data_IF_149225267056
#
_entry.id   IF_149225267056
#
_cell.length_a   1.000
_cell.length_b   1.000
_cell.length_c   1.000
_cell.angle_alpha   90.00
_cell.angle_beta   90.00
_cell.angle_gamma   90.00
#
_symmetry.space_group_name_H-M   'P 1'
#
loop_
_entity.id
_entity.type
_entity.pdbx_description
1 polymer ?
#
# COMPACT_ATOMS: atom_id res chain seq x y z
N UNK A 1 -14.99 21.83 31.13
CA UNK A 1 -16.03 22.00 31.00
C UNK A 1 -17.00 22.38 29.39
N UNK A 2 -15.54 23.57 28.74
CA UNK A 2 -16.44 23.16 26.76
C UNK A 2 -16.40 21.94 26.15
N UNK A 3 -14.30 21.58 26.87
CA UNK A 3 -14.89 20.32 26.27
C UNK A 3 -15.35 19.07 26.21
N UNK A 4 -15.55 18.89 27.59
CA UNK A 4 -16.93 17.64 28.12
C UNK A 4 -18.18 18.09 27.51
N UNK A 5 -18.47 19.36 27.54
CA UNK A 5 -19.94 19.45 26.70
C UNK A 5 -20.12 19.30 25.34
N UNK A 6 -18.87 19.13 24.82
CA UNK A 6 -18.46 18.90 22.97
C UNK A 6 -17.92 17.49 22.63
N UNK A 7 -17.72 16.55 23.61
CA UNK A 7 -17.76 15.19 23.70
C UNK A 7 -18.69 14.82 24.37
N UNK A 8 -19.91 15.03 25.29
CA UNK A 8 -21.33 14.68 25.68
C UNK A 8 -22.39 15.09 24.22
N UNK A 9 -22.06 16.22 23.77
CA UNK A 9 -22.63 16.60 22.48
C UNK A 9 -22.06 15.52 21.09
N UNK A 10 -21.57 15.00 21.05
CA UNK A 10 -20.41 13.95 19.66
C UNK A 10 -20.81 12.87 20.46
N UNK A 11 -21.29 12.32 21.69
CA UNK A 11 -21.90 10.97 22.23
C UNK A 11 -23.30 11.01 21.40
N UNK A 12 -23.70 12.10 21.82
CA UNK A 12 -25.81 12.51 21.45
C UNK A 12 -25.92 12.58 20.33
N UNK A 13 -25.41 13.00 19.69
CA UNK A 13 -26.00 13.30 18.57
C UNK A 13 -25.12 12.91 16.84
N UNK A 14 -26.18 11.90 16.74
CA UNK A 14 -25.17 10.95 15.68
C UNK A 14 -26.23 11.73 14.40
N UNK A 15 -25.84 13.00 13.27
CA UNK A 15 -26.14 13.02 12.49
C UNK A 15 -26.46 12.16 11.15
N UNK A 16 -27.52 12.45 10.22
CA UNK A 16 -27.51 11.36 9.36
C UNK A 16 -26.79 11.22 8.59
N UNK A 17 -26.02 10.00 8.57
CA UNK A 17 -24.55 10.28 7.86
C UNK A 17 -25.35 10.57 5.88
N UNK A 18 -24.28 11.64 5.84
CA UNK A 18 -24.79 12.10 3.99
C UNK A 18 -23.97 11.77 3.33
N UNK A 19 -23.14 10.94 3.87
CA UNK A 19 -21.50 10.74 3.07
C UNK A 19 -21.79 9.93 2.01
N UNK A 20 -20.99 8.69 1.29
CA UNK A 20 -20.74 8.06 0.20
C UNK A 20 -21.33 6.46 0.63
N UNK A 21 -22.52 5.51 0.31
CA UNK A 21 -22.96 4.29 0.73
C UNK A 21 -22.22 3.50 0.15
N UNK A 22 -21.42 2.48 0.27
CA UNK A 22 -21.27 1.35 -0.46
C UNK A 22 -21.48 -0.01 -0.13
N UNK A 23 -22.44 -0.65 -1.25
CA UNK A 23 -23.35 -1.86 -0.71
C UNK A 23 -22.51 -3.01 -1.72
N UNK A 24 -22.70 -3.97 -0.72
CA UNK A 24 -22.00 -4.85 -1.55
C UNK A 24 -21.68 -6.17 -0.54
N UNK A 25 -20.80 -7.26 -0.68
CA UNK A 25 -20.52 -8.54 -0.23
C UNK A 25 -19.09 -8.64 0.51
N UNK A 26 -19.34 -8.71 1.51
CA UNK A 26 -18.02 -8.82 2.43
C UNK A 26 -16.94 -9.77 2.33
N UNK A 27 -17.68 -10.82 1.26
CA UNK A 27 -16.28 -11.65 0.37
C UNK A 27 -15.93 -12.02 -0.61
N UNK A 28 -16.45 -10.47 -1.13
CA UNK A 28 -16.00 -9.61 -2.35
C UNK A 28 -14.82 -9.37 -2.91
N UNK A 29 -13.81 -9.56 -3.54
CA UNK A 29 -12.69 -9.11 -4.10
C UNK A 29 -12.77 -7.49 -4.29
N UNK A 30 -13.28 -7.52 -5.42
CA UNK A 30 -13.77 -5.93 -5.95
C UNK A 30 -14.70 -5.08 -4.92
N UNK A 31 -15.74 -5.88 -4.02
CA UNK A 31 -15.72 -5.15 -2.49
C UNK A 31 -14.92 -4.71 -2.08
N UNK A 32 -13.82 -5.60 -1.44
CA UNK A 32 -12.59 -5.45 -0.64
C UNK A 32 -11.61 -4.18 -1.45
N UNK A 33 -11.27 -4.18 -2.79
CA UNK A 33 -10.66 -3.41 -3.19
C UNK A 33 -11.47 -1.84 -3.36
N UNK A 34 -12.62 -1.70 -3.26
CA UNK A 34 -13.05 -0.32 -3.18
C UNK A 34 -13.40 0.27 -1.71
N UNK A 35 -13.53 -0.52 -0.89
CA UNK A 35 -13.51 -0.45 0.62
C UNK A 35 -12.03 0.27 0.73
N UNK A 36 -11.22 -0.90 0.31
CA UNK A 36 -9.65 0.07 0.49
C UNK A 36 -9.35 1.07 0.20
N UNK A 37 -9.55 1.15 -1.12
CA UNK A 37 -9.30 2.53 -1.98
C UNK A 37 -9.55 3.76 -1.34
N UNK A 38 -11.44 3.51 -1.40
CA UNK A 38 -11.85 4.58 -0.17
C UNK A 38 -11.49 4.92 0.73
N UNK A 39 -10.67 3.84 1.83
CA UNK A 39 -10.48 4.22 3.37
C UNK A 39 -9.00 4.87 3.33
N UNK A 40 -8.35 4.35 2.33
CA UNK A 40 -6.50 4.89 1.90
C UNK A 40 -6.96 6.16 1.66
N UNK A 41 -7.81 6.34 0.86
CA UNK A 41 -7.77 8.19 0.59
C UNK A 41 -8.50 8.71 0.96
N UNK A 42 -8.81 8.63 2.41
CA UNK A 42 -9.59 9.01 3.66
C UNK A 42 -10.97 9.22 3.18
N UNK A 43 -11.83 9.06 2.13
CA UNK A 43 -12.94 8.97 1.49
C UNK A 43 -14.29 8.53 2.22
N UNK A 44 -14.64 9.48 3.30
CA UNK A 44 -15.64 8.57 4.44
C UNK A 44 -16.82 7.86 3.82
N UNK A 45 -17.06 7.02 3.96
CA UNK A 45 -18.09 5.83 3.70
C UNK A 45 -19.06 5.19 4.45
N UNK A 46 -20.04 4.49 4.19
CA UNK A 46 -20.78 3.66 4.93
C UNK A 46 -21.06 2.49 4.46
N UNK A 47 -20.58 1.57 5.08
CA UNK A 47 -20.28 -0.03 4.90
C UNK A 47 -22.20 -0.60 4.75
N UNK A 48 -22.21 -1.53 3.71
CA UNK A 48 -23.93 -1.90 3.85
C UNK A 48 -23.54 -3.23 3.00
N UNK A 49 -23.32 -4.45 4.09
CA UNK A 49 -23.15 -5.78 3.47
C UNK A 49 -24.48 -6.63 3.34
N UNK A 50 -24.84 -6.74 1.96
CA UNK A 50 -26.25 -7.35 2.01
C UNK A 50 -26.64 -9.23 2.53
N UNK A 51 -25.37 -9.98 2.90
CA UNK A 51 -25.41 -10.75 3.13
C UNK A 51 -25.69 -10.51 4.96
N UNK A 52 -25.57 -9.48 5.69
CA UNK A 52 -25.43 -9.24 7.15
C UNK A 52 -26.91 -8.31 7.48
N UNK A 53 -27.29 -7.98 6.74
CA UNK A 53 -28.41 -7.05 6.82
C UNK A 53 -29.86 -6.76 5.62
N UNK A 54 -30.62 -6.38 5.74
CA UNK A 54 -31.67 -6.19 4.81
C UNK A 54 -31.76 -4.93 4.05
N UNK A 55 -31.15 -3.41 4.77
CA UNK A 55 -30.79 -2.72 4.21
C UNK A 55 -30.23 -2.10 3.59
N UNK A 56 -28.98 -2.73 3.05
CA UNK A 56 -28.36 -2.74 1.52
C UNK A 56 -29.50 -3.49 0.35
N UNK A 57 -30.09 -4.77 0.49
CA UNK A 57 -30.39 -5.31 -0.53
C UNK A 57 -32.12 -4.14 -0.59
N UNK A 58 -32.48 -3.60 0.11
CA UNK A 58 -33.89 -2.91 -0.04
C UNK A 58 -33.31 -1.74 -0.77
N UNK A 59 -32.06 -0.76 -0.18
CA UNK A 59 -31.64 0.44 -0.56
C UNK A 59 -31.80 -0.17 -2.64
N UNK A 60 -31.06 -1.39 -2.62
CA UNK A 60 -30.91 -1.70 -4.18
C UNK A 60 -32.15 -1.88 -4.73
N UNK A 61 -32.87 -2.44 -4.00
CA UNK A 61 -34.41 -2.49 -4.87
C UNK A 61 -35.25 -1.65 -4.79
N UNK A 62 -34.75 -0.72 -4.04
CA UNK A 62 -35.84 0.91 -4.27
C UNK A 62 -35.02 1.69 -4.99
N UNK A 63 -33.63 1.71 -5.59
CA UNK A 63 -33.71 2.55 -6.70
C UNK A 63 -33.47 1.71 -8.11
N UNK A 64 -33.99 0.58 -8.51
CA UNK A 64 -33.82 -0.46 -9.14
C UNK A 64 -32.35 -0.81 -9.70
N UNK A 65 -31.45 -1.14 -8.55
CA UNK A 65 -29.81 -1.59 -8.90
C UNK A 65 -30.01 -3.41 -9.03
N UNK A 66 -29.46 -3.25 -10.54
CA UNK A 66 -29.48 -5.16 -10.11
C UNK A 66 -28.21 -5.74 -8.87
N UNK A 67 -28.69 -6.69 -8.01
CA UNK A 67 -27.78 -7.15 -6.85
C UNK A 67 -27.19 -7.95 -7.19
N UNK A 68 -27.10 -8.29 -8.51
CA UNK A 68 -25.97 -9.57 -9.22
C UNK A 68 -24.54 -8.85 -9.54
N UNK A 69 -24.90 -7.39 -9.58
CA UNK A 69 -24.04 -6.41 -9.94
C UNK A 69 -23.15 -5.34 -8.67
N UNK A 70 -22.46 -5.92 -7.89
CA UNK A 70 -21.66 -5.31 -6.44
C UNK A 70 -20.14 -4.99 -7.37
N UNK A 71 -19.85 -4.31 -6.19
CA UNK A 71 -20.29 -3.55 -5.34
C UNK A 71 -20.83 -2.24 -6.15
N UNK A 72 -22.05 -1.34 -5.00
CA UNK A 72 -22.45 -0.27 -5.96
C UNK A 72 -22.08 0.92 -4.61
N UNK A 73 -21.38 2.14 -5.47
CA UNK A 73 -20.99 3.10 -4.67
C UNK A 73 -22.33 4.42 -4.67
N UNK A 74 -23.03 4.67 -3.68
CA UNK A 74 -23.93 5.27 -4.12
C UNK A 74 -23.31 6.60 -3.19
N UNK A 75 -23.80 8.01 -4.10
CA UNK A 75 -23.62 9.11 -3.55
C UNK A 75 -24.35 10.17 -2.98
N UNK A 76 -23.90 11.33 -1.93
CA UNK A 76 -25.07 12.07 -1.78
C UNK A 76 -26.01 13.03 -2.53
N UNK A 77 -25.73 12.98 -3.85
CA UNK A 77 -26.48 13.58 -4.51
C UNK A 77 -27.61 12.56 -5.39
N UNK A 78 -27.36 11.37 -5.02
CA UNK A 78 -28.52 10.34 -5.42
C UNK A 78 -27.99 9.30 -6.76
N UNK A 79 -26.94 9.69 -7.47
CA UNK A 79 -26.09 8.99 -7.94
C UNK A 79 -25.50 7.39 -7.63
N UNK A 80 -25.12 6.54 -8.71
CA UNK A 80 -24.58 5.63 -8.50
C UNK A 80 -23.11 5.39 -9.25
N UNK A 81 -22.37 4.46 -8.92
CA UNK A 81 -21.43 4.31 -9.74
C UNK A 81 -21.79 2.20 -9.34
N UNK A 82 -21.93 1.71 -10.41
CA UNK A 82 -22.12 0.07 -10.29
C UNK A 82 -21.00 -0.50 -11.04
N UNK A 83 -20.55 -1.42 -10.01
CA UNK A 83 -19.35 -2.23 -10.10
C UNK A 83 -18.39 -1.26 -10.75
N UNK A 84 -17.80 0.11 -10.00
CA UNK A 84 -16.86 1.16 -11.02
C UNK A 84 -15.30 0.36 -11.12
N UNK A 85 -15.16 1.04 -12.23
CA UNK A 85 -13.39 0.63 -12.41
C UNK A 85 -12.70 1.97 -11.71
N UNK A 86 -11.69 1.40 -11.46
CA UNK A 86 -10.71 2.14 -10.03
C UNK A 86 -10.47 4.06 -10.73
N UNK A 87 -10.23 4.40 -11.98
CA UNK A 87 -10.52 5.36 -12.32
C UNK A 87 -11.94 6.17 -12.19
N UNK A 88 -13.11 5.92 -12.55
CA UNK A 88 -13.91 5.98 -12.24
C UNK A 88 -14.77 6.48 -11.52
N UNK A 89 -14.25 5.69 -10.33
CA UNK A 89 -14.05 5.34 -8.65
C UNK A 89 -13.46 7.17 -8.59
N UNK A 90 -12.15 7.14 -8.65
CA UNK A 90 -11.31 7.75 -8.34
C UNK A 90 -11.27 9.75 -8.62
N UNK A 91 -11.96 9.73 -9.99
CA UNK A 91 -12.32 10.68 -10.62
C UNK A 91 -13.80 11.62 -9.92
N UNK A 92 -15.04 10.37 -9.51
CA UNK A 92 -16.11 10.91 -8.74
C UNK A 92 -15.98 11.06 -7.55
N UNK A 93 -14.79 10.77 -6.71
CA UNK A 93 -14.62 11.12 -5.38
C UNK A 93 -13.63 12.52 -4.77
N UNK A 94 -13.28 13.05 -6.53
CA UNK A 94 -12.45 14.21 -6.88
C UNK A 94 -10.83 13.87 -6.35
N UNK A 95 -10.62 12.77 -6.86
CA UNK A 95 -9.51 12.26 -7.11
C UNK A 95 -8.81 13.05 -8.61
N UNK A 96 -7.82 14.00 -8.77
CA UNK A 96 -7.08 13.88 -9.96
C UNK A 96 -6.96 12.31 -10.75
N UNK A 97 -7.01 12.30 -12.16
CA UNK A 97 -6.56 10.81 -12.77
C UNK A 97 -5.68 11.85 -13.78
N UNK A 98 -5.92 13.30 -14.27
CA UNK A 98 -5.06 13.84 -15.49
C UNK A 98 -4.18 14.98 -14.94
N UNK A 99 -2.72 14.63 -15.65
CA UNK A 99 -1.81 15.99 -15.29
C UNK A 99 -2.24 16.60 -15.94
N UNK A 100 -2.20 18.11 -15.17
CA UNK A 100 -2.50 19.60 -15.76
C UNK A 100 -1.54 19.82 -16.60
N UNK A 101 -0.37 19.46 -16.86
CA UNK A 101 1.22 19.50 -17.90
C UNK A 101 1.44 18.45 -18.56
N UNK A 102 2.23 18.86 -19.66
CA UNK A 102 2.25 17.95 -20.61
C UNK A 102 3.90 17.47 -20.38
N UNK A 103 4.53 18.43 -19.46
CA UNK A 103 6.17 18.21 -18.83
C UNK A 103 6.15 18.78 -17.52
N UNK A 104 7.18 18.03 -16.98
CA UNK A 104 7.48 18.47 -15.42
C UNK A 104 9.09 18.75 -15.45
N UNK A 105 9.76 19.13 -14.41
CA UNK A 105 11.34 19.05 -14.17
C UNK A 105 11.45 17.14 -13.47
N UNK A 106 10.32 17.08 -12.68
CA UNK A 106 10.61 15.67 -12.33
C UNK A 106 9.38 15.14 -11.74
N UNK A 107 9.29 13.20 -12.47
CA UNK A 107 8.29 12.62 -12.43
C UNK A 107 8.41 11.62 -11.11
N UNK A 108 8.06 11.72 -10.41
CA UNK A 108 7.73 10.72 -9.10
C UNK A 108 7.05 9.68 -9.09
N UNK A 109 7.09 8.03 -9.88
CA UNK A 109 6.35 7.20 -9.67
C UNK A 109 6.36 6.33 -8.25
N UNK A 110 4.94 6.12 -7.83
CA UNK A 110 4.82 5.78 -6.37
C UNK A 110 4.70 6.50 -5.14
N UNK A 111 3.84 6.89 -4.64
CA UNK A 111 3.41 7.58 -3.27
C UNK A 111 3.97 6.70 -2.01
N UNK A 112 4.89 6.37 -1.94
CA UNK A 112 5.14 5.82 -0.48
C UNK A 112 6.11 6.58 0.07
N UNK A 113 6.42 6.31 1.23
CA UNK A 113 7.19 7.29 1.86
C UNK A 113 8.86 8.20 1.58
N UNK A 114 9.33 7.13 0.52
CA UNK A 114 10.19 8.17 -0.79
C UNK A 114 9.71 8.71 -1.56
N UNK A 115 8.66 8.60 -2.26
CA UNK A 115 8.11 9.14 -3.40
C UNK A 115 7.37 10.84 -2.66
N UNK A 116 6.99 10.25 -1.49
CA UNK A 116 6.31 11.79 -0.68
C UNK A 116 7.20 12.84 -0.29
N UNK A 117 8.53 12.14 0.16
CA UNK A 117 9.89 12.83 0.85
C UNK A 117 10.43 13.64 -0.67
N UNK A 118 10.48 12.87 -1.54
CA UNK A 118 10.72 13.41 -2.99
C UNK A 118 10.08 14.85 -3.36
N UNK A 119 8.48 14.69 -3.55
CA UNK A 119 7.70 15.37 -3.58
C UNK A 119 7.26 16.38 -2.67
N UNK A 120 7.74 16.57 -1.42
CA UNK A 120 8.15 17.61 -0.60
C UNK A 120 9.16 18.16 -0.92
N UNK A 121 10.17 17.67 -1.07
CA UNK A 121 11.65 18.50 -1.62
C UNK A 121 11.46 18.70 -2.60
N UNK A 122 11.66 18.35 -3.94
CA UNK A 122 10.98 18.74 -5.42
C UNK A 122 10.46 19.93 -5.21
N UNK A 123 9.29 19.84 -5.05
CA UNK A 123 8.44 20.98 -4.87
C UNK A 123 8.27 22.35 -4.18
N UNK A 124 9.14 21.82 -2.93
CA UNK A 124 9.69 23.00 -2.00
C UNK A 124 11.28 23.50 -3.05
N UNK A 125 11.94 23.14 -3.35
CA UNK A 125 13.21 23.69 -3.81
C UNK A 125 12.53 24.05 -5.39
N UNK A 126 11.76 23.89 -5.73
CA UNK A 126 11.11 24.91 -7.06
C UNK A 126 11.16 23.52 -8.38
N UNK A 127 11.08 22.58 -8.09
CA UNK A 127 11.00 21.65 -8.96
C UNK A 127 9.61 21.34 -9.14
N UNK A 128 9.17 21.75 -10.63
CA UNK A 128 8.09 21.30 -10.98
C UNK A 128 7.43 19.82 -11.02
N UNK A 129 6.84 18.94 -10.19
CA UNK A 129 6.74 17.92 -9.30
C UNK A 129 5.44 17.81 -9.85
N UNK A 130 5.56 16.27 -10.69
CA UNK A 130 3.97 15.16 -10.90
C UNK A 130 4.54 13.77 -9.92
N UNK A 131 3.55 12.88 -8.97
CA UNK A 131 3.28 11.91 -8.31
C UNK A 131 2.44 11.28 -9.49
N UNK A 132 2.62 10.43 -9.52
CA UNK A 132 1.94 8.71 -10.13
C UNK A 132 1.94 8.17 -9.21
N UNK A 133 0.74 7.99 -8.46
CA UNK A 133 0.12 6.73 -7.77
C UNK A 133 -1.14 5.99 -8.00
N UNK A 134 -1.23 5.09 -8.13
CA UNK A 134 -2.52 4.18 -8.80
C UNK A 134 -3.65 4.36 -7.32
N UNK A 135 -3.26 4.10 -6.24
CA UNK A 135 -4.28 3.98 -5.31
C UNK A 135 -4.38 4.67 -4.00
N UNK A 136 -3.31 5.24 -3.22
CA UNK A 136 -3.25 6.23 -2.44
C UNK A 136 -1.76 6.74 -1.71
N UNK A 137 -1.87 7.89 -1.19
CA UNK A 137 -0.57 8.21 -0.60
C UNK A 137 -0.16 7.67 0.16
N UNK A 138 0.93 7.26 0.79
CA UNK A 138 1.42 6.48 1.85
C UNK A 138 2.13 5.00 1.70
N UNK A 139 1.66 4.37 0.38
CA UNK A 139 2.11 3.18 -0.22
C UNK A 139 2.32 1.88 1.10
N UNK A 140 2.48 1.05 1.64
CA UNK A 140 2.57 0.21 2.39
C UNK A 140 3.02 0.49 3.70
N UNK A 141 3.86 1.65 3.94
CA UNK A 141 3.38 2.32 5.23
C UNK A 141 2.36 3.13 5.37
N UNK A 142 1.37 3.53 4.81
CA UNK A 142 0.20 3.82 4.77
C UNK A 142 -0.60 3.10 5.68
N UNK A 143 -0.79 1.64 5.02
CA UNK A 143 -1.49 0.16 5.87
C UNK A 143 -0.78 0.07 6.98
N UNK A 144 -0.18 0.41 8.02
CA UNK A 144 0.68 0.23 9.06
C UNK A 144 -0.23 0.74 10.65
N UNK A 145 -1.06 0.40 11.07
CA UNK A 145 -1.59 0.96 12.20
C UNK A 145 -0.90 1.75 13.14
N UNK A 146 0.35 1.18 13.50
CA UNK A 146 1.17 2.37 14.50
C UNK A 146 2.45 2.31 13.94
N UNK A 147 3.35 3.16 13.87
CA UNK A 147 4.42 3.93 13.58
C UNK A 147 5.26 3.97 14.21
N UNK A 148 5.97 3.20 15.42
CA UNK A 148 6.26 3.61 16.66
C UNK A 148 7.84 4.02 16.89
N UNK A 149 8.70 3.65 15.96
CA UNK A 149 10.11 4.23 15.71
C UNK A 149 10.62 5.09 14.70
N UNK A 150 9.33 6.14 14.01
CA UNK A 150 9.55 7.28 13.17
C UNK A 150 10.17 8.20 13.78
N UNK A 151 11.09 8.67 13.89
CA UNK A 151 11.94 9.76 14.55
C UNK A 151 10.72 11.34 14.66
N UNK A 152 10.85 11.78 15.98
CA UNK A 152 9.67 13.02 15.93
C UNK A 152 8.15 12.47 16.53
N UNK A 153 7.72 11.33 16.42
CA UNK A 153 6.36 10.87 17.17
C UNK A 153 6.94 9.83 18.26
N UNK A 154 7.02 10.20 19.38
CA UNK A 154 7.39 9.56 21.06
C UNK A 154 5.72 8.36 21.28
N UNK A 155 4.48 9.12 20.86
CA UNK A 155 3.36 8.27 21.02
C UNK A 155 4.08 7.28 19.92
N UNK A 156 4.68 7.29 18.81
CA UNK A 156 3.82 6.87 17.01
C UNK A 156 2.97 7.54 17.08
N UNK A 157 2.62 7.22 15.01
CA UNK A 157 2.11 7.87 14.41
C UNK A 157 1.46 6.47 13.89
N UNK A 158 0.09 6.26 12.91
CA UNK A 158 -0.38 5.75 12.01
C UNK A 158 0.11 5.83 10.61
N UNK A 159 0.12 5.14 9.91
CA UNK A 159 0.67 5.16 8.81
C UNK A 159 -0.11 5.92 7.64
N UNK A 160 -1.26 5.80 7.70
CA UNK A 160 -2.40 6.75 7.39
C UNK A 160 -2.14 8.25 7.64
N UNK A 161 -1.92 8.64 8.66
CA UNK A 161 -1.71 10.24 9.13
C UNK A 161 -0.58 10.40 8.78
N UNK A 162 0.42 9.35 8.65
CA UNK A 162 2.04 10.17 8.14
C UNK A 162 2.06 10.54 7.02
N UNK A 163 1.55 9.51 5.97
CA UNK A 163 0.91 9.42 4.46
C UNK A 163 0.29 10.81 4.01
N UNK A 164 -0.67 11.30 4.77
CA UNK A 164 -1.61 12.27 4.72
C UNK A 164 -1.20 13.45 5.13
N UNK A 165 -0.35 13.60 6.10
CA UNK A 165 0.61 14.95 6.58
C UNK A 165 1.68 15.04 5.30
N UNK A 166 2.25 13.88 5.19
CA UNK A 166 3.16 14.58 4.05
C UNK A 166 2.79 14.87 2.57
N UNK A 167 1.47 14.12 1.99
CA UNK A 167 0.60 14.32 0.90
C UNK A 167 -0.16 15.61 0.77
N UNK A 168 -0.66 16.29 1.84
CA UNK A 168 -0.49 17.63 2.17
C UNK A 168 0.23 18.76 2.00
N UNK A 169 1.59 18.33 2.99
CA UNK A 169 2.77 19.06 2.63
C UNK A 169 3.04 19.26 1.90
N UNK A 170 3.45 18.34 0.74
CA UNK A 170 3.92 17.93 -0.63
C UNK A 170 2.76 18.80 -1.97
N UNK A 171 1.54 18.92 -1.82
CA UNK A 171 0.67 19.97 -2.43
C UNK A 171 0.37 21.16 -2.20
N UNK A 172 1.18 21.10 -0.58
CA UNK A 172 1.21 22.82 -0.60
C UNK A 172 2.47 23.87 -1.06
N UNK A 173 3.53 22.76 -1.41
CA UNK A 173 5.14 23.53 -2.05
C UNK A 173 4.30 23.40 -3.56
N UNK A 174 3.07 22.69 -4.23
CA UNK A 174 3.04 22.85 -5.36
C UNK A 174 3.14 21.69 -6.28
N UNK A 175 3.42 20.09 -5.20
CA UNK A 175 3.83 19.12 -6.06
C UNK A 175 2.49 18.36 -6.39
N UNK A 176 2.13 18.44 -7.58
CA UNK A 176 0.96 17.56 -8.03
C UNK A 176 0.89 15.74 -8.11
N UNK A 177 -0.06 15.52 -7.72
CA UNK A 177 -0.58 14.23 -7.73
C UNK A 177 -1.79 13.82 -8.50
N UNK A 178 -1.26 12.59 -9.65
CA UNK A 178 -2.46 12.06 -9.98
C UNK A 178 -2.64 10.70 -9.82
N UNK A 179 -4.13 10.26 -9.89
CA UNK A 179 -4.53 8.78 -9.43
C UNK A 179 -4.33 7.74 -10.67
N UNK A 180 -2.98 7.01 -10.97
CA UNK A 180 -3.09 6.54 -12.35
C UNK A 180 -2.32 6.04 -12.01
N UNK A 181 -2.13 4.40 -12.83
CA UNK A 181 -0.61 3.75 -13.03
C UNK A 181 0.18 3.93 -14.18
N UNK A 182 1.70 4.39 -13.84
CA UNK A 182 2.62 4.21 -14.74
C UNK A 182 2.34 2.51 -15.27
N UNK A 183 2.36 2.58 -16.42
CA UNK A 183 2.73 1.01 -17.64
C UNK A 183 4.03 1.03 -18.67
N UNK A 184 4.67 2.03 -18.80
CA UNK A 184 5.75 2.10 -19.33
C UNK A 184 6.63 2.78 -18.89
N UNK A 185 8.17 3.18 -19.46
CA UNK A 185 8.82 4.39 -19.27
C UNK A 185 9.42 3.71 -20.58
N UNK A 186 9.93 5.08 -21.52
CA UNK A 186 10.66 5.70 -22.83
C UNK A 186 11.46 6.85 -22.53
N UNK A 187 12.56 6.15 -22.80
CA UNK A 187 13.72 7.06 -23.02
C UNK A 187 13.53 7.75 -24.34
N UNK A 188 14.09 9.18 -24.75
CA UNK A 188 14.77 9.70 -25.77
C UNK A 188 15.34 10.93 -25.45
N UNK A 189 16.71 10.79 -25.78
CA UNK A 189 17.96 11.70 -25.28
C UNK A 189 17.39 12.06 -24.04
N UNK A 190 17.44 13.43 -23.84
CA UNK A 190 17.20 14.22 -22.39
C UNK A 190 16.20 13.85 -22.09
N UNK A 191 15.21 13.40 -22.15
CA UNK A 191 13.72 13.37 -22.26
C UNK A 191 12.80 12.14 -21.32
N UNK A 192 12.29 11.86 -21.06
CA UNK A 192 11.60 10.55 -20.33
C UNK A 192 10.51 10.32 -20.02
N UNK A 193 9.44 9.55 -20.41
CA UNK A 193 8.37 9.29 -21.30
C UNK A 193 7.90 8.52 -20.25
N UNK A 194 6.78 8.48 -19.19
CA UNK A 194 5.73 7.97 -18.73
C UNK A 194 4.50 7.42 -18.64
N UNK A 195 4.73 6.65 -19.33
CA UNK A 195 3.48 5.97 -20.14
C UNK A 195 2.42 5.50 -19.15
N UNK A 196 0.85 5.96 -19.08
CA UNK A 196 0.29 5.74 -18.33
C UNK A 196 -1.20 4.36 -18.71
N UNK A 197 -1.64 3.91 -17.70
CA UNK A 197 -2.55 2.84 -17.76
C UNK A 197 -3.98 3.42 -19.13
N UNK A 198 -4.31 4.62 -18.93
CA UNK A 198 -5.81 5.51 -19.85
C UNK A 198 -4.69 5.51 -21.25
N UNK A 199 -3.06 5.40 -21.51
CA UNK A 199 -2.57 5.49 -23.11
C UNK A 199 -2.09 6.47 -23.19
N UNK A 200 -2.22 7.80 -22.21
CA UNK A 200 -1.24 8.82 -21.98
C UNK A 200 -0.05 8.65 -21.72
N UNK A 201 1.05 10.01 -22.39
CA UNK A 201 2.65 10.00 -21.76
C UNK A 201 2.49 11.29 -20.92
N UNK A 202 3.09 11.52 -20.14
CA UNK A 202 3.84 12.53 -19.42
C UNK A 202 5.14 12.45 -19.46
N UNK A 203 5.69 13.50 -19.99
CA UNK A 203 7.19 14.30 -20.06
C UNK A 203 8.25 14.49 -18.84
N UNK A 204 9.37 14.48 -18.74
CA UNK A 204 10.54 15.20 -17.73
C UNK A 204 11.39 14.83 -18.06
N UNK A 205 12.63 15.64 -17.31
CA UNK A 205 14.07 15.23 -17.41
C UNK A 205 14.68 14.11 -16.20
N UNK A 206 13.58 14.09 -15.04
CA UNK A 206 14.28 13.14 -14.05
C UNK A 206 12.62 12.47 -13.83
N UNK A 207 12.82 10.77 -13.27
CA UNK A 207 11.96 10.30 -13.28
C UNK A 207 12.66 9.83 -11.57
N UNK A 208 11.97 9.56 -10.77
CA UNK A 208 12.58 9.02 -9.53
C UNK A 208 11.19 7.47 -9.33
N UNK A 209 12.04 6.59 -9.45
CA UNK A 209 11.11 5.06 -9.35
C UNK A 209 10.74 4.85 -7.78
N UNK A 210 9.77 5.40 -7.11
CA UNK A 210 9.60 4.79 -5.80
C UNK A 210 8.90 4.28 -5.37
N UNK A 211 8.34 2.65 -6.53
CA UNK A 211 6.92 1.73 -6.46
C UNK A 211 7.14 1.21 -5.73
N UNK A 212 8.37 0.93 -4.82
CA UNK A 212 7.89 -0.01 -3.41
C UNK A 212 7.78 -1.69 -3.76
N UNK A 213 7.41 -2.15 -3.38
CA UNK A 213 7.38 -3.33 -3.27
C UNK A 213 5.58 -4.01 -2.77
N UNK A 214 5.25 -5.30 -3.25
CA UNK A 214 4.02 -5.62 -3.22
C UNK A 214 3.88 -7.12 -2.71
N UNK A 215 2.91 -7.24 -1.92
CA UNK A 215 2.99 -8.93 -0.88
C UNK A 215 2.77 -9.67 -1.95
N UNK A 216 4.07 -11.00 -1.71
CA UNK A 216 4.27 -11.88 -2.16
C UNK A 216 2.48 -12.78 -1.52
N UNK A 217 1.90 -13.44 -2.78
CA UNK A 217 1.25 -14.22 -2.65
C UNK A 217 1.38 -15.80 -2.18
N UNK A 218 0.34 -16.54 -1.42
CA UNK A 218 0.66 -17.49 -0.70
C UNK A 218 0.29 -18.69 -2.19
N UNK A 219 1.15 -19.34 -2.07
CA UNK A 219 0.86 -20.77 -3.84
C UNK A 219 0.78 -21.51 -2.64
N UNK A 220 -0.61 -21.90 -2.80
CA UNK A 220 -0.79 -22.98 -2.07
C UNK A 220 -2.72 -23.52 -2.86
N UNK A 221 -2.93 -24.69 -2.65
CA UNK A 221 -4.41 -25.09 -2.98
C UNK A 221 -5.32 -24.36 -2.45
N UNK A 222 -6.44 -23.37 -3.14
CA UNK A 222 -7.09 -22.99 -2.85
C UNK A 222 -6.75 -21.16 -2.52
N UNK A 223 -5.72 -20.88 -2.41
CA UNK A 223 -5.58 -19.68 -1.57
C UNK A 223 -6.04 -18.33 -2.76
N UNK A 224 -5.64 -18.98 -4.26
CA UNK A 224 -5.81 -17.88 -5.37
C UNK A 224 -7.56 -17.39 -5.40
N UNK A 225 -8.53 -18.51 -4.75
CA UNK A 225 -9.56 -18.62 -5.01
C UNK A 225 -10.15 -17.34 -3.93
N UNK A 226 -10.04 -17.42 -2.73
CA UNK A 226 -10.07 -17.23 -1.17
C UNK A 226 -9.51 -15.99 -1.15
N UNK A 227 -8.80 -15.82 -2.06
CA UNK A 227 -8.33 -14.09 -1.97
C UNK A 227 -9.53 -12.86 -1.67
N UNK A 228 -9.15 -12.05 -0.91
CA UNK A 228 -10.43 -11.25 -0.67
C UNK A 228 -11.06 -12.12 0.29
N UNK A 229 -11.17 -12.94 -0.18
CA UNK A 229 -12.80 -13.96 0.83
C UNK A 229 -12.33 -14.49 2.15
N UNK A 230 -11.67 -13.95 2.59
CA UNK A 230 -11.17 -14.34 3.90
C UNK A 230 -9.43 -14.78 3.73
N UNK A 231 -8.76 -14.80 2.68
CA UNK A 231 -7.54 -14.38 2.73
C UNK A 231 -7.16 -13.03 2.42
N UNK A 232 -6.25 -12.45 2.89
CA UNK A 232 -5.71 -11.19 2.89
C UNK A 232 -4.13 -10.74 2.96
N UNK A 233 -3.85 -10.04 2.11
CA UNK A 233 -2.44 -9.64 1.88
C UNK A 233 -2.02 -8.48 2.72
N UNK A 234 -1.05 -8.16 3.36
CA UNK A 234 -0.37 -7.15 4.42
C UNK A 234 -1.48 -6.42 5.66
N UNK A 235 -1.54 -5.03 5.78
CA UNK A 235 -2.67 -4.64 6.68
C UNK A 235 -3.82 -4.66 6.06
N UNK A 236 -4.51 -5.06 6.20
CA UNK A 236 -6.12 -5.00 6.05
C UNK A 236 -7.09 -4.98 7.43
N UNK A 237 -6.83 -3.17 7.53
CA UNK A 237 -7.04 -2.48 8.53
C UNK A 237 -8.85 -2.56 8.48
N UNK A 238 -9.07 -2.62 7.14
CA UNK A 238 -10.13 -2.64 7.08
C UNK A 238 -11.21 -3.72 7.44
N UNK A 239 -10.40 -4.63 7.40
CA UNK A 239 -11.46 -5.91 7.74
C UNK A 239 -11.28 -6.43 9.44
N UNK A 240 -10.44 -5.79 10.09
CA UNK A 240 -10.10 -5.85 11.61
C UNK A 240 -11.20 -5.71 12.40
N UNK A 241 -12.55 -4.92 12.10
CA UNK A 241 -13.63 -5.11 12.74
C UNK A 241 -14.36 -5.80 12.50
N UNK A 242 -14.40 -6.71 11.39
CA UNK A 242 -14.93 -7.79 10.90
C UNK A 242 -14.56 -9.03 11.34
N UNK A 243 -13.32 -8.28 11.62
CA UNK A 243 -12.79 -9.66 12.60
C UNK A 243 -13.70 -9.78 14.17
N UNK A 244 -13.93 -9.35 14.47
CA UNK A 244 -14.81 -8.93 16.21
C UNK A 244 -15.03 -10.47 16.67
N UNK A 245 -14.83 -10.39 17.49
CA UNK A 245 -14.77 -11.81 18.57
C UNK A 245 -14.52 -12.92 17.86
N UNK A 246 -13.50 -13.17 16.64
CA UNK A 246 -13.62 -14.26 15.84
C UNK A 246 -12.06 -15.05 16.68
N UNK A 247 -11.82 -16.01 15.17
CA UNK A 247 -10.33 -16.10 15.61
C UNK A 247 -9.68 -16.14 14.54
N UNK A 248 -8.69 -15.28 14.35
CA UNK A 248 -7.70 -15.15 13.00
C UNK A 248 -6.21 -15.56 13.26
N UNK A 249 -5.87 -15.91 12.43
CA UNK A 249 -4.46 -16.20 11.86
C UNK A 249 -3.73 -15.17 10.73
N UNK A 250 -2.39 -15.33 11.40
CA UNK A 250 -1.64 -14.42 10.83
C UNK A 250 -0.09 -15.17 10.42
N UNK A 251 -0.19 -15.25 8.54
CA UNK A 251 1.06 -15.92 8.44
C UNK A 251 2.66 -15.00 8.47
N UNK A 252 3.42 -15.29 9.41
CA UNK A 252 4.54 -14.15 9.15
C UNK A 252 5.08 -13.91 10.48
N UNK A 253 6.88 -13.77 10.34
CA UNK A 253 7.35 -13.74 11.81
C UNK A 253 7.94 -12.33 11.91
N UNK A 254 7.64 -11.17 11.19
CA UNK A 254 8.62 -9.71 11.08
C UNK A 254 7.74 -9.01 11.35
N UNK A 255 8.31 -7.88 11.34
CA UNK A 255 7.61 -6.54 11.98
C UNK A 255 6.25 -6.51 11.41
N UNK A 256 6.04 -6.27 10.80
CA UNK A 256 4.30 -6.28 10.09
C UNK A 256 3.18 -7.27 10.27
N UNK A 257 3.86 -8.22 10.45
CA UNK A 257 2.99 -9.60 10.83
C UNK A 257 2.52 -9.07 12.50
N UNK A 258 3.84 -8.85 13.34
CA UNK A 258 3.80 -8.40 14.63
C UNK A 258 2.65 -7.16 15.10
N UNK A 259 2.90 -5.81 14.73
CA UNK A 259 1.88 -4.92 13.80
C UNK A 259 0.50 -5.36 13.80
N UNK A 260 0.18 -6.29 12.66
CA UNK A 260 -1.08 -6.77 12.52
C UNK A 260 -1.34 -7.55 13.56
N UNK A 261 -0.45 -8.23 14.05
CA UNK A 261 -1.00 -9.48 15.38
C UNK A 261 -1.93 -8.69 16.50
N UNK A 262 -0.93 -7.80 16.85
CA UNK A 262 -1.30 -7.11 17.84
C UNK A 262 -2.23 -5.83 17.65
N UNK A 263 -2.75 -5.33 16.25
CA UNK A 263 -3.69 -4.34 15.73
C UNK A 263 -5.14 -5.37 15.89
N UNK A 264 -4.94 -6.76 15.24
CA UNK A 264 -6.30 -7.46 15.18
C UNK A 264 -6.39 -8.09 17.30
N UNK A 265 -5.75 -8.60 17.68
CA UNK A 265 -5.92 -8.68 19.26
C UNK A 265 -6.87 -7.56 19.88
N UNK A 266 -7.29 -6.54 19.26
CA UNK A 266 -7.63 -5.37 20.09
C UNK A 266 -9.47 -5.58 19.59
N UNK A 267 -9.45 -6.58 18.61
CA UNK A 267 -10.87 -6.78 18.27
C UNK A 267 -11.38 -8.54 18.53
N UNK A 268 -10.11 -9.24 17.72
CA UNK A 268 -10.32 -10.66 17.63
C UNK A 268 -10.70 -11.26 18.80
N UNK A 269 -11.03 -12.68 19.24
CA UNK A 269 -11.33 -13.38 20.43
C UNK A 269 -9.58 -13.80 20.80
N UNK A 270 -9.04 -13.87 19.07
CA UNK A 270 -7.44 -14.74 19.40
C UNK A 270 -6.64 -14.58 18.27
N UNK A 271 -5.74 -14.35 18.17
CA UNK A 271 -4.87 -14.15 17.19
C UNK A 271 -3.95 -15.22 16.85
N UNK A 272 -4.09 -16.13 16.31
CA UNK A 272 -2.63 -17.38 16.27
C UNK A 272 -1.84 -16.78 15.15
N UNK A 273 -0.69 -16.71 15.53
CA UNK A 273 0.67 -16.22 14.43
C UNK A 273 1.30 -17.58 14.21
N UNK A 274 1.25 -17.73 12.55
CA UNK A 274 1.85 -19.00 12.26
C UNK A 274 3.43 -18.54 11.46
N UNK A 275 4.27 -19.31 12.12
CA UNK A 275 6.00 -18.90 11.42
C UNK A 275 6.54 -20.00 11.44
N UNK A 276 7.14 -19.94 10.46
CA UNK A 276 7.54 -21.06 9.78
C UNK A 276 9.34 -21.26 10.41
N UNK A 277 9.84 -20.36 11.01
CA UNK A 277 11.12 -20.48 11.43
C UNK A 277 10.62 -20.97 13.13
N UNK A 278 11.67 -21.00 14.06
CA UNK A 278 11.70 -21.06 15.66
C UNK A 278 11.11 -19.99 15.87
N UNK A 279 10.83 -19.20 15.45
CA UNK A 279 9.90 -18.16 16.63
C UNK A 279 10.70 -16.66 15.73
N UNK A 280 10.48 -15.67 16.48
CA UNK A 280 10.43 -14.41 15.92
C UNK A 280 11.15 -12.86 15.83
N UNK A 281 12.36 -14.38 16.81
CA UNK A 281 13.77 -13.18 17.10
C UNK A 281 14.83 -12.83 16.00
N UNK A 282 14.69 -13.99 15.00
CA UNK A 282 15.80 -13.51 14.03
C UNK A 282 14.78 -12.12 12.99
N UNK A 283 14.28 -11.94 12.90
CA UNK A 283 13.41 -10.90 11.81
C UNK A 283 12.32 -9.82 12.26
N UNK A 284 12.01 -9.79 14.10
CA UNK A 284 11.16 -9.25 14.35
C UNK A 284 12.22 -8.16 15.26
N UNK A 285 11.91 -7.11 15.78
CA UNK A 285 12.25 -5.68 16.73
C UNK A 285 11.61 -6.31 18.16
N UNK A 286 12.53 -6.63 18.73
CA UNK A 286 12.51 -6.90 19.96
C UNK A 286 11.13 -5.79 20.98
N UNK A 287 11.10 -4.89 21.09
CA UNK A 287 9.91 -4.45 21.55
C UNK A 287 8.36 -5.12 20.87
N UNK A 288 8.39 -5.29 19.92
CA UNK A 288 6.97 -5.95 19.44
C UNK A 288 7.58 -7.32 19.94
N UNK A 289 7.95 -8.16 19.71
CA UNK A 289 7.89 -9.70 20.18
C UNK A 289 7.68 -9.55 22.29
N UNK A 290 7.73 -8.47 22.90
CA UNK A 290 8.09 -8.33 24.24
C UNK A 290 6.29 -7.63 24.75
N UNK A 291 5.67 -7.28 23.51
CA UNK A 291 4.22 -6.87 23.52
C UNK A 291 3.48 -7.82 23.29
N UNK A 292 3.77 -8.48 22.21
CA UNK A 292 3.10 -9.77 21.66
C UNK A 292 3.15 -10.81 22.54
N UNK A 293 4.18 -11.21 23.43
CA UNK A 293 4.25 -11.72 24.81
C UNK A 293 3.37 -11.72 25.87
N UNK A 294 3.25 -10.20 26.02
CA UNK A 294 2.17 -9.34 27.15
C UNK A 294 0.84 -9.51 26.54
N UNK A 295 0.81 -10.01 25.28
CA UNK A 295 -0.93 -9.75 24.82
C UNK A 295 -1.41 -11.30 25.06
N UNK A 296 -2.20 -11.27 25.87
CA UNK A 296 -2.86 -12.69 26.38
C UNK A 296 -3.72 -13.27 25.25
N UNK A 297 -4.45 -12.58 24.44
CA UNK A 297 -4.91 -13.26 22.98
C UNK A 297 -4.26 -13.82 21.86
N UNK A 298 -2.86 -13.54 22.16
CA UNK A 298 -2.10 -13.54 20.87
C UNK A 298 -1.26 -15.32 21.04
N UNK A 299 -0.92 -15.86 20.25
CA UNK A 299 -1.15 -17.30 20.82
C UNK A 299 0.08 -17.23 19.72
N UNK A 300 1.25 -18.25 19.64
CA UNK A 300 3.13 -18.19 18.50
C UNK A 300 2.85 -19.33 18.35
N UNK A 301 2.66 -20.21 17.02
CA UNK A 301 3.47 -21.28 16.76
C UNK A 301 4.21 -21.49 16.05
N UNK A 302 5.15 -21.69 16.21
CA UNK A 302 6.66 -21.73 15.67
C UNK A 302 6.49 -22.91 14.98
N UNK A 303 7.49 -23.28 13.60
CA UNK A 303 7.37 -24.60 12.77
C UNK A 303 6.47 -24.94 12.07
N UNK A 304 4.99 -23.52 11.90
CA UNK A 304 4.49 -24.18 11.11
C UNK A 304 3.64 -23.14 10.29
N UNK A 305 2.95 -23.80 9.14
CA UNK A 305 2.92 -23.24 7.54
C UNK A 305 1.12 -23.65 7.63
N UNK A 306 1.38 -22.92 6.95
CA UNK A 306 -0.42 -23.05 5.96
C UNK A 306 -0.55 -23.75 4.61
N UNK A 307 -0.59 -25.20 4.44
CA UNK A 307 -0.42 -25.85 3.31
C UNK A 307 -1.64 -25.95 2.31
N UNK A 308 -2.87 -25.70 2.55
CA UNK A 308 -3.67 -25.78 1.94
C UNK A 308 -4.33 -24.80 2.56
N UNK A 309 -5.87 -24.28 1.29
CA UNK A 309 -7.49 -23.51 2.30
C UNK A 309 -8.03 -24.12 2.15
N UNK A 310 -9.22 -24.21 2.70
CA UNK A 310 -10.91 -24.87 2.35
C UNK A 310 -12.07 -23.95 2.37
N UNK A 311 -12.69 -23.65 1.60
CA UNK A 311 -14.03 -23.08 1.14
C UNK A 311 -14.04 -22.77 -0.19
N UNK A 312 -15.69 -22.27 -0.35
CA UNK A 312 -16.01 -22.05 -1.92
C UNK A 312 -16.41 -20.75 -2.04
N UNK A 313 -17.18 -19.91 -1.12
CA UNK A 313 -17.73 -18.75 -0.85
C UNK A 313 -16.63 -17.63 -0.17
N UNK A 314 -16.06 -18.14 0.72
CA UNK A 314 -15.53 -17.58 1.68
C UNK A 314 -14.26 -18.61 2.60
N UNK A 315 -13.33 -18.68 3.26
CA UNK A 315 -12.53 -18.79 4.04
C UNK A 315 -12.90 -19.52 5.14
N UNK A 316 -12.88 -21.09 5.28
CA UNK A 316 -13.92 -21.97 6.16
C UNK A 316 -12.91 -22.69 7.07
N UNK A 317 -11.60 -23.05 6.71
CA UNK A 317 -10.41 -24.17 7.17
C UNK A 317 -8.91 -23.70 6.67
N UNK A 318 -8.66 -24.21 7.66
CA UNK A 318 -6.60 -24.10 6.94
C UNK A 318 -6.51 -25.73 7.38
N UNK A 319 -5.49 -26.03 6.47
CA UNK A 319 -4.60 -26.74 6.07
C UNK A 319 -3.19 -26.67 6.83
N UNK A 320 -2.70 -26.45 8.32
CA UNK A 320 -1.84 -26.61 8.87
C UNK A 320 -0.87 -27.85 8.65
N UNK A 321 0.79 -27.16 8.35
CA UNK A 321 1.61 -28.44 8.68
C UNK A 321 2.47 -27.95 9.95
N UNK A 322 3.02 -28.96 11.47
CA UNK A 322 3.36 -28.01 12.16
C UNK A 322 4.23 -29.54 12.64
N UNK A 323 5.08 -29.13 13.65
CA UNK A 323 6.04 -30.21 14.00
C UNK A 323 5.34 -31.26 14.48
N UNK A 324 3.93 -31.14 14.98
CA UNK A 324 2.91 -32.73 15.61
C UNK A 324 2.57 -33.30 14.03
N UNK A 325 2.78 -33.24 12.67
CA UNK A 325 2.16 -33.23 11.84
C UNK A 325 0.91 -32.43 11.13
N UNK A 326 0.15 -33.05 10.45
CA UNK A 326 -0.77 -32.25 9.48
C UNK A 326 -1.86 -31.97 10.70
N UNK A 327 -2.60 -30.32 10.03
CA UNK A 327 -4.32 -30.91 11.23
C UNK A 327 -5.10 -29.80 9.99
N UNK A 328 -6.12 -29.55 10.44
CA UNK A 328 -7.27 -29.17 9.95
C UNK A 328 -7.65 -28.24 10.60
N UNK A 329 -7.72 -27.02 10.83
CA UNK A 329 -8.71 -25.92 12.10
C UNK A 329 -9.63 -24.74 10.89
N UNK A 330 -10.66 -25.01 11.75
CA UNK A 330 -11.39 -23.69 11.14
C UNK A 330 -10.97 -22.35 11.28
N UNK A 331 -11.30 -21.48 10.02
CA UNK A 331 -10.56 -20.50 10.23
C UNK A 331 -11.32 -19.60 8.96
N UNK A 332 -12.13 -18.32 9.25
CA UNK A 332 -12.63 -17.01 8.33
C UNK A 332 -12.00 -16.28 8.15
N UNK A 333 -10.81 -15.95 8.66
CA UNK A 333 -9.84 -15.17 8.37
C UNK A 333 -8.15 -15.09 8.40
N UNK A 334 -7.58 -15.28 7.23
CA UNK A 334 -6.01 -15.32 7.05
C UNK A 334 -5.16 -14.23 6.38
N UNK A 335 -4.62 -13.54 7.24
CA UNK A 335 -3.75 -12.47 7.43
C UNK A 335 -2.55 -12.52 6.73
N UNK A 336 -1.82 -12.36 5.53
CA UNK A 336 -0.22 -13.12 4.80
C UNK A 336 0.99 -12.23 4.81
N UNK A 337 1.51 -11.95 5.74
CA UNK A 337 2.81 -11.53 5.54
C UNK A 337 4.18 -12.03 5.51
N UNK A 338 4.18 -12.50 4.05
CA UNK A 338 5.66 -13.82 3.71
C UNK A 338 6.53 -12.88 3.19
N UNK A 339 6.69 -11.37 3.11
CA UNK A 339 7.70 -10.64 2.54
C UNK A 339 6.78 -10.19 1.10
N UNK A 340 7.27 -9.12 0.46
CA UNK A 340 7.52 -8.61 -0.80
C UNK A 340 8.02 -9.04 -1.98
N UNK A 341 7.65 -8.39 -3.26
CA UNK A 341 8.69 -8.61 -4.22
C UNK A 341 8.33 -6.89 -5.32
N UNK A 342 9.88 -6.54 -5.78
CA UNK A 342 9.14 -5.26 -6.58
C UNK A 342 8.30 -5.53 -8.16
N UNK A 343 7.29 -4.37 -8.12
CA UNK A 343 6.74 -4.65 -9.03
C UNK A 343 7.19 -3.95 -10.48
N UNK A 344 8.43 -4.37 -11.25
CA UNK A 344 8.64 -3.74 -11.70
C UNK A 344 9.19 -3.88 -13.40
N UNK A 345 8.18 -5.01 -13.68
CA UNK A 345 8.10 -5.88 -14.67
C UNK A 345 7.86 -5.34 -16.31
N UNK A 346 6.68 -3.58 -16.10
CA UNK A 346 6.46 -3.04 -16.87
C UNK A 346 7.55 -1.87 -17.24
N UNK A 347 9.07 -1.79 -16.41
CA UNK A 347 9.98 -1.19 -17.20
C UNK A 347 10.69 -1.37 -17.83
N UNK A 348 11.90 -0.60 -18.80
CA UNK A 348 12.54 -1.24 -20.09
C UNK A 348 13.20 -1.84 -19.55
N UNK A 349 14.14 -2.89 -20.59
CA UNK A 349 15.39 -3.42 -19.87
C UNK A 349 16.73 -3.00 -19.70
N UNK A 350 16.54 -1.63 -20.17
CA UNK A 350 17.88 -0.46 -19.96
C UNK A 350 17.83 -0.43 -18.16
N UNK A 351 17.05 -0.87 -17.31
CA UNK A 351 16.81 -0.03 -16.17
C UNK A 351 17.14 -1.99 -15.56
N UNK A 352 18.42 -2.05 -15.15
CA UNK A 352 18.86 -3.31 -14.79
C UNK A 352 18.22 -3.44 -13.08
N UNK A 353 17.94 -4.79 -13.10
CA UNK A 353 17.43 -5.40 -11.76
C UNK A 353 18.63 -6.23 -11.31
N UNK A 354 18.15 -6.55 -10.53
CA UNK A 354 18.68 -7.84 -9.70
C UNK A 354 18.05 -8.85 -9.87
N UNK A 355 18.34 -10.46 -9.85
CA UNK A 355 17.89 -11.69 -10.19
C UNK A 355 16.37 -12.01 -9.50
N UNK A 356 15.83 -10.52 -7.97
CA UNK A 356 14.37 -11.26 -7.78
C UNK A 356 13.97 -9.19 -8.27
N UNK A 357 13.86 -8.73 -8.94
CA UNK A 357 13.53 -8.06 -10.22
C UNK A 357 13.87 -6.20 -8.70
N UNK A 358 14.71 -5.94 -7.69
CA UNK A 358 14.77 -5.00 -7.46
C UNK A 358 15.65 -4.05 -8.47
N UNK A 359 15.76 -2.66 -8.36
CA UNK A 359 16.34 -2.04 -8.98
C UNK A 359 17.81 -1.75 -8.44
N UNK A 360 19.08 -1.71 -9.46
CA UNK A 360 20.17 -1.52 -9.12
C UNK A 360 20.42 -0.11 -9.29
N UNK A 361 21.06 0.72 -8.17
CA UNK A 361 21.72 2.18 -8.30
C UNK A 361 22.67 2.24 -8.10
N UNK A 362 23.59 3.24 -8.50
CA UNK A 362 24.52 4.13 -8.19
C UNK A 362 26.17 3.18 -8.24
N UNK A 363 26.88 2.88 -6.86
CA UNK A 363 27.74 1.56 -6.78
C UNK A 363 26.99 0.06 -7.00
N UNK A 364 25.53 -0.02 -6.84
CA UNK A 364 25.74 -1.36 -7.15
C UNK A 364 25.32 -2.06 -9.15
N UNK A 365 25.69 -1.00 -9.55
CA UNK A 365 25.54 -0.74 -11.24
C UNK A 365 26.80 -1.10 -11.19
N UNK A 366 28.00 -1.32 -10.44
CA UNK A 366 29.37 -1.79 -10.86
C UNK A 366 30.08 -3.22 -10.72
N UNK A 367 30.06 -3.96 -11.78
CA UNK A 367 30.46 -4.92 -12.03
C UNK A 367 32.22 -4.97 -12.38
N UNK A 368 33.17 -5.59 -11.25
CA UNK A 368 34.44 -5.85 -11.08
C UNK A 368 35.11 -3.82 -11.36
N UNK A 369 34.27 -2.68 -10.77
CA UNK A 369 34.67 -1.41 -10.79
C UNK A 369 34.79 -1.18 -12.37
N UNK A 370 33.74 -1.15 -12.83
CA UNK A 370 33.75 -0.80 -14.61
C UNK A 370 32.57 -0.09 -14.08
N UNK A 371 31.97 1.13 -15.39
CA UNK A 371 30.98 1.67 -15.73
C UNK A 371 29.86 0.68 -16.21
N UNK A 372 28.38 0.75 -15.62
CA UNK A 372 27.42 0.26 -16.31
C UNK A 372 27.62 -0.36 -17.95
N UNK A 373 26.99 -1.26 -18.41
CA UNK A 373 27.00 -1.40 -20.00
C UNK A 373 25.91 -0.12 -20.52
N UNK A 374 26.44 0.37 -21.75
CA UNK A 374 25.88 1.54 -22.43
C UNK A 374 25.83 2.85 -21.59
N UNK A 375 26.52 2.75 -20.36
CA UNK A 375 26.62 4.36 -19.86
C UNK A 375 27.74 5.26 -20.70
N UNK A 376 27.13 6.54 -20.80
CA UNK A 376 27.49 7.37 -21.93
C UNK A 376 28.14 8.79 -21.43
N UNK A 377 27.40 9.11 -19.85
CA UNK A 377 28.18 10.11 -19.38
C UNK A 377 29.51 10.12 -18.83
N UNK A 378 30.30 11.48 -18.41
CA UNK A 378 31.49 11.46 -18.39
C UNK A 378 31.86 10.97 -17.07
N UNK A 379 30.64 11.08 -16.33
CA UNK A 379 30.65 10.90 -14.37
C UNK A 379 30.67 9.57 -14.35
N UNK A 380 30.36 9.02 -12.97
CA UNK A 380 29.65 8.07 -12.38
C UNK A 380 28.09 8.12 -11.83
N UNK A 381 27.46 7.13 -12.32
CA UNK A 381 25.98 6.80 -11.36
C UNK A 381 26.03 7.72 -10.05
N UNK A 382 24.87 8.67 -9.83
CA UNK A 382 24.87 9.02 -8.61
C UNK A 382 24.55 8.03 -7.88
N UNK A 383 24.78 8.40 -6.60
CA UNK A 383 24.00 6.85 -5.13
C UNK A 383 22.97 6.25 -5.40
N UNK A 384 21.71 6.98 -6.01
CA UNK A 384 20.87 6.16 -6.08
C UNK A 384 19.94 6.49 -7.62
N UNK A 385 20.99 6.82 -8.67
CA UNK A 385 20.74 7.04 -10.00
C UNK A 385 20.65 5.81 -10.78
N UNK A 386 19.96 5.15 -11.51
CA UNK A 386 19.74 4.08 -11.87
C UNK A 386 20.95 3.74 -13.35
N UNK A 387 21.00 2.43 -13.78
CA UNK A 387 21.63 1.99 -15.23
C UNK A 387 21.37 3.35 -16.74
N UNK A 388 20.29 4.26 -16.10
CA UNK A 388 19.65 5.17 -17.05
C UNK A 388 19.80 6.23 -16.75
N UNK A 389 20.97 7.16 -17.21
CA UNK A 389 20.88 8.57 -16.25
C UNK A 389 19.43 9.88 -16.42
N UNK A 390 19.60 10.03 -15.14
CA UNK A 390 18.12 10.74 -14.66
C UNK A 390 17.22 9.96 -14.44
N UNK A 391 17.40 8.78 -14.27
CA UNK A 391 16.47 8.33 -13.70
C UNK A 391 16.44 7.24 -12.50
N UNK A 392 16.22 7.92 -11.23
CA UNK A 392 16.98 7.61 -9.82
C UNK A 392 15.62 6.82 -9.13
N UNK A 393 16.24 5.97 -8.24
CA UNK A 393 15.50 5.08 -7.72
C UNK A 393 15.63 5.36 -5.90
N UNK A 394 14.44 4.95 -5.42
CA UNK A 394 14.24 5.15 -4.08
C UNK A 394 13.45 4.94 -3.26
N UNK A 395 13.62 3.78 -2.07
CA UNK A 395 12.60 3.33 -0.76
C UNK A 395 12.88 1.99 -1.36
N UNK A 396 12.18 1.16 -0.88
CA UNK A 396 11.89 -0.86 -1.20
C UNK A 396 12.51 -0.71 -2.56
N UNK A 397 11.88 -0.39 -3.26
CA UNK A 397 12.00 -1.14 -4.81
C UNK A 397 13.54 -1.13 -5.28
N UNK A 398 15.01 -0.37 -4.43
CA UNK A 398 15.98 -0.13 -4.65
C UNK A 398 16.59 -1.28 -4.43
N UNK A 399 17.47 -2.16 -4.99
CA UNK A 399 18.65 -3.29 -4.48
C UNK A 399 18.96 -3.13 -3.15
N UNK A 400 19.62 -3.94 -1.78
CA UNK A 400 19.75 -3.98 -0.81
C UNK A 400 19.41 -2.73 -0.04
N UNK A 401 18.36 -1.69 -0.11
CA UNK A 401 17.20 -0.99 0.84
C UNK A 401 17.23 -1.05 1.97
N UNK A 402 17.18 -0.35 3.03
CA UNK A 402 16.56 -0.46 4.35
C UNK A 402 15.46 -1.03 4.26
N UNK A 403 14.48 -1.82 4.76
CA UNK A 403 12.82 -1.72 4.74
C UNK A 403 12.38 -0.62 5.64
N UNK A 404 12.32 0.25 5.78
CA UNK A 404 12.59 1.24 7.02
C UNK A 404 11.68 2.54 6.35
N UNK A 405 10.81 3.25 6.68
CA UNK A 405 10.26 4.67 6.70
C UNK A 405 10.88 5.65 6.63
N UNK A 406 11.86 5.65 7.75
CA UNK A 406 12.80 6.43 7.67
C UNK A 406 14.00 6.45 6.65
N UNK A 407 14.80 5.54 6.41
CA UNK A 407 15.22 5.56 5.14
C UNK A 407 14.65 5.70 3.66
N UNK A 408 13.35 5.15 3.43
CA UNK A 408 12.26 5.46 2.56
C UNK A 408 12.54 7.39 2.44
N UNK A 409 12.21 7.66 3.18
CA UNK A 409 12.72 9.34 3.45
C UNK A 409 13.64 9.87 3.14
N UNK A 410 14.48 9.37 3.98
CA UNK A 410 15.89 9.89 3.51
C UNK A 410 16.34 9.53 1.93
N UNK A 411 16.22 8.38 1.41
CA UNK A 411 16.29 7.81 0.01
C UNK A 411 15.61 8.84 -1.20
N UNK A 412 15.09 9.50 -0.94
CA UNK A 412 13.56 10.09 -1.38
C UNK A 412 14.41 11.92 -1.47
N UNK A 413 14.29 12.20 -0.17
CA UNK A 413 15.33 13.57 0.14
C UNK A 413 16.72 13.88 -1.03
N UNK A 414 17.79 12.31 -0.90
CA UNK A 414 18.46 12.47 -1.16
C UNK A 414 18.76 12.33 -2.69
N UNK A 415 17.58 11.51 -3.40
CA UNK A 415 17.50 11.10 -4.68
C UNK A 415 17.03 12.85 -5.40
N UNK A 416 16.24 13.75 -4.58
CA UNK A 416 15.96 15.20 -5.14
C UNK A 416 17.64 16.11 -5.56
N UNK A 417 18.00 15.67 -4.36
CA UNK A 417 19.69 16.13 -4.28
C UNK A 417 20.09 15.97 -5.86
N UNK A 418 20.22 14.91 -6.16
CA UNK A 418 20.61 14.24 -6.94
C UNK A 418 20.02 14.81 -8.48
N UNK A 419 18.99 15.33 -8.37
CA UNK A 419 17.85 15.55 -9.55
C UNK A 419 18.63 16.94 -9.72
N UNK A 420 18.65 17.72 -8.86
CA UNK A 420 19.46 19.18 -9.00
C UNK A 420 20.74 18.90 -9.88
N UNK A 421 21.77 18.16 -9.23
CA UNK A 421 22.86 18.13 -10.18
C UNK A 421 22.94 17.68 -11.23
N UNK A 422 22.06 16.69 -11.76
CA UNK A 422 21.68 16.07 -13.16
C UNK A 422 21.22 17.06 -13.66
N UNK A 423 19.82 18.08 -13.65
CA UNK A 423 19.35 19.11 -14.62
C UNK A 423 20.30 20.01 -14.62
N UNK A 424 21.84 20.55 -13.67
CA UNK A 424 22.66 21.79 -13.56
C UNK A 424 22.75 20.90 -15.00
N UNK A 425 23.12 20.02 -15.66
CA UNK A 425 24.12 20.12 -16.94
C UNK A 425 23.53 20.20 -17.89
N UNK A 426 22.23 20.60 -17.70
CA UNK A 426 21.56 21.19 -19.57
C UNK A 426 21.57 22.88 -19.09
#
# INVERSE_FOLDING_TARGET
MLSDLLEDWHAGYQPPFEGLRVIGHRWSLKDHAVRSFLSSNHVPYRWMDVAAGEDGSKLLAELNLDPGRLPVVLFPDGSALVDPEPDALAARVGLSIQATQDFYDMIVVGAGPAGLAAAVYGASEGLRTLVIEPQAPGGQAGSSSKIENYLGFPAGVTGADLGRRAHIQATRFGAEFVTQRATGLRIDGQYRFVQLADGREVSSHVVLLAVGVHYRKLVIPGAGRLTGRGIYYGAALVEAVSCKDEEVYVVGGANSAGQAALHFARYARKVTMLVRGPGLAATMSKYLIDEIARTSNIVLEAFTQVVEVFGEERLEALQLKGPSGERRVPAISLFVFIGAAPGTEWLPPEIVRDENGFLLAGPDLKAEGKQPEGWQEPREPFLLESSVPGVFVAGDVRHGSIKRVASAVGEGSIAVQFAHQYLAGF
#
